data_IF_016757888607
#
_entry.id   IF_016757888607
#
_cell.length_a   1.000
_cell.length_b   1.000
_cell.length_c   1.000
_cell.angle_alpha   90.00
_cell.angle_beta   90.00
_cell.angle_gamma   90.00
#
_symmetry.space_group_name_H-M   'P 1'
#
loop_
_entity.id
_entity.type
_entity.pdbx_description
1 polymer ?
#
# COMPACT_ATOMS: atom_id res chain seq x y z
N UNK A 1 53.98 9.72 -14.60
CA UNK A 1 53.14 8.66 -13.83
C UNK A 1 52.25 10.14 -14.29
N UNK A 2 51.18 9.53 -14.90
CA UNK A 2 49.67 10.05 -15.81
C UNK A 2 48.48 9.58 -14.47
N UNK A 3 48.12 10.64 -14.04
CA UNK A 3 46.75 9.94 -13.28
C UNK A 3 45.74 10.18 -13.92
N UNK A 4 45.33 8.95 -14.03
CA UNK A 4 43.67 8.41 -14.92
C UNK A 4 43.16 8.65 -14.42
N UNK A 5 42.19 9.57 -14.25
CA UNK A 5 40.76 9.36 -13.38
C UNK A 5 39.78 9.10 -14.06
N UNK A 6 39.83 7.45 -13.78
CA UNK A 6 38.54 6.72 -14.03
C UNK A 6 37.39 7.66 -13.67
N UNK A 7 36.72 8.28 -14.10
CA UNK A 7 35.24 8.60 -13.76
C UNK A 7 34.31 7.24 -14.28
N UNK A 8 33.91 6.51 -13.32
CA UNK A 8 33.39 5.77 -13.15
C UNK A 8 31.79 6.33 -13.51
N UNK A 9 31.10 6.53 -14.78
CA UNK A 9 29.55 6.81 -14.41
C UNK A 9 28.75 6.56 -13.38
N UNK A 10 28.42 7.66 -12.54
CA UNK A 10 27.47 6.95 -11.32
C UNK A 10 26.60 6.40 -11.78
N UNK A 11 25.90 5.15 -10.86
CA UNK A 11 25.04 4.50 -10.91
C UNK A 11 23.98 5.56 -9.95
N UNK A 12 23.50 6.21 -10.86
CA UNK A 12 22.11 7.19 -10.60
C UNK A 12 21.49 6.47 -9.88
N UNK A 13 20.76 6.40 -8.93
CA UNK A 13 19.74 6.05 -8.10
C UNK A 13 18.55 5.84 -9.10
N UNK A 14 17.97 4.79 -9.39
CA UNK A 14 17.45 4.50 -10.87
C UNK A 14 15.44 5.25 -10.40
N UNK A 15 15.27 6.42 -10.85
CA UNK A 15 13.93 7.11 -10.90
C UNK A 15 13.05 6.49 -11.68
N UNK A 16 13.88 5.34 -12.14
CA UNK A 16 12.33 4.61 -12.78
C UNK A 16 11.70 3.61 -11.85
N UNK A 17 12.33 3.67 -10.67
CA UNK A 17 11.51 2.41 -9.36
C UNK A 17 10.42 3.15 -9.48
N UNK A 18 10.60 4.21 -8.95
CA UNK A 18 9.67 5.26 -8.15
C UNK A 18 8.33 5.63 -9.70
N UNK A 19 8.50 5.99 -10.39
CA UNK A 19 7.75 5.91 -11.31
C UNK A 19 6.85 5.15 -12.28
N UNK A 20 7.68 3.66 -11.85
CA UNK A 20 6.74 2.52 -11.79
C UNK A 20 5.77 2.32 -10.96
N UNK A 21 5.92 2.35 -9.71
CA UNK A 21 5.29 2.31 -8.41
C UNK A 21 3.94 3.27 -8.66
N UNK A 22 4.48 4.83 -9.10
CA UNK A 22 3.67 5.52 -9.22
C UNK A 22 2.26 5.42 -10.13
N UNK A 23 3.28 4.73 -11.72
CA UNK A 23 1.95 4.22 -12.83
C UNK A 23 1.45 2.95 -12.25
N UNK A 24 1.88 2.33 -11.16
CA UNK A 24 0.84 1.32 -11.08
C UNK A 24 -0.19 1.52 -10.00
N UNK A 25 0.02 2.57 -9.35
CA UNK A 25 -0.81 2.92 -8.07
C UNK A 25 -2.18 3.75 -8.78
N UNK A 26 -1.65 4.35 -9.86
CA UNK A 26 -2.72 5.27 -10.86
C UNK A 26 -3.31 4.21 -11.49
N UNK A 27 -3.18 3.37 -12.36
CA UNK A 27 -4.14 2.26 -13.06
C UNK A 27 -4.82 1.94 -11.80
N UNK A 28 -4.76 0.85 -10.58
CA UNK A 28 -5.02 0.53 -9.69
C UNK A 28 -5.84 1.34 -9.10
N UNK A 29 -5.97 2.54 -9.16
CA UNK A 29 -6.89 3.77 -8.64
C UNK A 29 -7.67 4.16 -9.74
N UNK A 30 -7.61 4.26 -11.31
CA UNK A 30 -8.41 4.04 -12.20
C UNK A 30 -9.68 3.35 -12.64
N UNK A 31 -9.06 1.69 -11.86
CA UNK A 31 -9.86 0.54 -12.10
C UNK A 31 -11.18 0.84 -11.31
N UNK A 32 -10.87 0.94 -10.10
CA UNK A 32 -12.37 0.99 -9.08
C UNK A 32 -13.60 2.52 -9.48
N UNK A 33 -12.45 3.77 -10.05
CA UNK A 33 -13.01 5.13 -10.28
C UNK A 33 -14.12 4.66 -11.55
N UNK A 34 -13.55 4.26 -12.56
CA UNK A 34 -14.03 3.57 -13.93
C UNK A 34 -15.02 2.57 -13.54
N UNK A 35 -14.84 1.79 -12.53
CA UNK A 35 -16.23 0.77 -12.32
C UNK A 35 -17.27 1.77 -12.07
N UNK A 36 -16.63 2.48 -10.62
CA UNK A 36 -18.25 3.30 -9.80
C UNK A 36 -18.65 4.93 -10.99
N UNK A 37 -18.40 5.44 -11.75
CA UNK A 37 -18.57 6.11 -12.72
C UNK A 37 -19.54 5.33 -13.64
N UNK A 38 -19.00 4.16 -14.33
CA UNK A 38 -19.99 3.97 -14.95
C UNK A 38 -21.09 2.86 -14.76
N UNK A 39 -21.10 2.84 -13.48
CA UNK A 39 -22.18 2.44 -12.86
C UNK A 39 -23.15 1.23 -12.96
N UNK A 40 -21.95 0.40 -13.97
CA UNK A 40 -22.31 -0.68 -14.67
C UNK A 40 -22.41 -2.17 -13.81
N UNK A 41 -22.49 -1.78 -12.47
CA UNK A 41 -22.82 -3.03 -11.06
C UNK A 41 -23.81 -2.67 -10.50
N UNK A 42 -24.09 -3.50 -9.82
CA UNK A 42 -25.43 -3.39 -8.68
C UNK A 42 -24.25 -2.72 -7.61
N UNK A 43 -25.13 -2.07 -6.27
CA UNK A 43 -24.99 -1.25 -5.35
C UNK A 43 -23.94 -1.93 -5.10
N UNK A 44 -24.02 -3.79 -4.71
CA UNK A 44 -23.57 -4.82 -3.97
C UNK A 44 -22.13 -4.99 -4.13
N UNK A 45 -22.10 -4.91 -5.64
CA UNK A 45 -20.76 -5.51 -6.98
C UNK A 45 -20.08 -4.34 -6.62
N UNK A 46 -20.33 -2.99 -6.53
CA UNK A 46 -19.67 -1.79 -6.36
C UNK A 46 -18.71 -1.97 -5.08
N UNK A 47 -19.45 -2.12 -3.62
CA UNK A 47 -18.77 -1.98 -2.59
C UNK A 47 -17.85 -3.45 -2.60
N UNK A 48 -18.42 -4.45 -2.92
CA UNK A 48 -17.06 -5.55 -3.44
C UNK A 48 -15.78 -5.10 -4.09
N UNK A 49 -15.98 -4.23 -5.24
CA UNK A 49 -14.63 -4.16 -6.39
C UNK A 49 -14.03 -2.69 -5.43
N UNK A 50 -14.54 -2.19 -4.61
CA UNK A 50 -14.19 -1.13 -3.67
C UNK A 50 -12.85 -1.50 -2.70
N UNK A 51 -14.05 -2.22 -1.95
CA UNK A 51 -12.97 -2.97 -0.79
C UNK A 51 -11.70 -3.47 -1.36
N UNK A 52 -11.97 -4.75 -2.21
CA UNK A 52 -11.01 -5.03 -2.72
C UNK A 52 -9.88 -4.43 -3.73
N UNK A 53 -10.26 -3.17 -4.35
CA UNK A 53 -9.14 -2.41 -5.00
C UNK A 53 -8.48 -1.33 -3.97
N UNK A 54 -9.45 -1.19 -2.36
CA UNK A 54 -8.71 -0.49 -1.71
C UNK A 54 -7.48 -1.61 -0.83
N UNK A 55 -8.10 -2.75 -0.50
CA UNK A 55 -6.93 -3.26 -0.07
C UNK A 55 -5.69 -3.52 -1.01
N UNK A 56 -5.64 -3.88 -2.36
CA UNK A 56 -5.00 -3.51 -3.18
C UNK A 56 -3.84 -2.60 -3.48
N UNK A 57 -4.48 -1.08 -3.30
CA UNK A 57 -3.98 -0.58 -3.11
C UNK A 57 -3.36 0.01 -1.52
N UNK A 58 -3.53 -0.43 -0.44
CA UNK A 58 -2.72 -0.28 0.58
C UNK A 58 -1.50 -1.28 0.22
N UNK A 59 -1.60 -2.41 -0.16
CA UNK A 59 -0.50 -2.99 -0.86
C UNK A 59 0.80 -2.71 -1.97
N UNK A 60 0.25 -1.84 -3.20
CA UNK A 60 0.65 -1.26 -3.89
C UNK A 60 1.74 -0.04 -3.40
N UNK A 61 0.71 0.93 -2.07
CA UNK A 61 1.33 2.38 -1.61
C UNK A 61 2.26 1.63 -0.82
N UNK A 62 2.24 0.21 -0.03
CA UNK A 62 2.95 -0.28 0.74
C UNK A 62 5.02 -0.70 0.04
N UNK A 63 4.33 -0.85 -0.77
CA UNK A 63 5.68 -1.85 -1.86
C UNK A 63 6.70 -0.66 -2.59
N UNK A 64 5.92 0.70 -3.05
CA UNK A 64 6.18 1.82 -4.03
C UNK A 64 6.90 3.21 -3.11
N UNK A 65 5.87 3.10 -2.29
CA UNK A 65 6.30 4.44 -1.70
C UNK A 65 7.25 3.96 0.34
N UNK A 66 7.18 2.79 -0.08
CA UNK A 66 7.90 2.27 1.57
C UNK A 66 9.39 2.07 1.07
N UNK A 67 9.14 1.47 -0.32
CA UNK A 67 10.55 1.69 -1.09
C UNK A 67 11.49 0.32 -0.94
N UNK A 68 10.26 -0.68 -0.47
CA UNK A 68 11.04 -2.14 -0.31
C UNK A 68 11.99 -2.55 -0.84
N UNK A 69 13.45 -2.04 -1.00
CA UNK A 69 14.28 -2.47 -1.54
C UNK A 69 14.95 -3.89 -1.17
N UNK A 70 14.68 -4.48 -1.52
CA UNK A 70 15.01 -5.98 -1.97
C UNK A 70 16.61 -6.14 -1.50
N UNK A 71 17.60 -5.51 -2.07
CA UNK A 71 18.83 -5.52 -1.72
C UNK A 71 19.24 -6.03 -0.60
N UNK A 72 20.03 -7.32 -0.53
CA UNK A 72 21.08 -8.28 0.12
C UNK A 72 20.95 -7.22 1.24
N UNK A 73 21.73 -5.80 1.26
CA UNK A 73 21.71 -4.75 1.95
C UNK A 73 20.93 -4.27 3.03
N UNK A 74 20.18 -4.19 2.55
CA UNK A 74 18.59 -3.24 2.78
C UNK A 74 17.68 -3.92 3.66
N UNK A 75 17.75 -5.99 3.42
CA UNK A 75 16.66 -6.52 3.87
C UNK A 75 16.48 -6.78 5.27
N UNK A 76 17.08 -5.73 6.12
CA UNK A 76 16.96 -6.01 7.56
C UNK A 76 15.84 -4.67 7.74
N UNK A 77 16.39 -3.64 7.31
CA UNK A 77 15.77 -2.71 7.39
C UNK A 77 14.23 -2.88 6.59
N UNK A 78 14.34 -3.16 5.94
CA UNK A 78 13.02 -3.56 5.04
C UNK A 78 12.23 -4.36 5.60
N UNK A 79 12.72 -5.54 6.28
CA UNK A 79 11.92 -6.52 7.92
C UNK A 79 11.34 -5.49 8.40
N UNK A 80 12.52 -4.64 9.37
CA UNK A 80 11.86 -3.96 10.38
C UNK A 80 10.72 -3.32 9.94
N UNK A 81 10.69 -2.37 8.63
CA UNK A 81 9.11 -1.22 8.48
C UNK A 81 8.58 -2.40 8.11
N UNK A 82 8.67 -3.62 7.85
CA UNK A 82 7.38 -4.71 7.47
C UNK A 82 6.83 -5.01 8.58
N UNK A 83 7.74 -5.24 9.71
CA UNK A 83 6.81 -5.37 11.19
C UNK A 83 6.53 -4.54 11.66
N UNK A 84 6.89 -3.56 12.19
CA UNK A 84 6.61 -2.32 12.03
C UNK A 84 4.78 -1.84 11.83
N UNK A 85 4.51 -1.92 10.54
CA UNK A 85 3.46 -2.23 9.41
C UNK A 85 2.57 -3.07 9.71
N UNK A 86 3.01 -4.25 10.07
CA UNK A 86 2.26 -5.64 10.16
C UNK A 86 1.90 -5.00 11.98
N UNK A 87 2.18 -4.80 12.69
CA UNK A 87 2.09 -4.14 14.50
C UNK A 87 0.27 -3.11 13.68
N UNK A 88 0.94 -2.14 12.97
CA UNK A 88 0.08 -1.09 12.68
C UNK A 88 -1.38 -1.31 12.33
N UNK A 89 -0.95 -2.34 11.39
CA UNK A 89 -2.51 -2.94 10.60
C UNK A 89 -3.36 -4.06 11.75
N UNK A 90 -2.95 -4.59 12.20
CA UNK A 90 -2.98 -5.47 13.57
C UNK A 90 -4.00 -4.35 14.40
N UNK A 91 -2.77 -3.48 15.21
CA UNK A 91 -3.48 -2.48 16.01
C UNK A 91 -4.63 -1.83 15.28
N UNK A 92 -4.94 -0.98 14.73
CA UNK A 92 -5.92 -0.16 13.62
C UNK A 92 -7.23 -1.24 13.60
N UNK A 93 -6.73 -2.59 13.02
CA UNK A 93 -7.56 -3.47 12.73
C UNK A 93 -8.60 -3.58 14.55
N UNK A 94 -7.76 -4.12 14.93
CA UNK A 94 -8.01 -4.28 15.77
C UNK A 94 -8.83 -3.25 16.70
N UNK A 95 -7.99 -2.41 16.83
CA UNK A 95 -9.37 -1.19 17.27
C UNK A 95 -10.63 -0.97 16.54
N UNK A 96 -10.67 -1.20 15.13
CA UNK A 96 -12.37 -1.00 14.59
C UNK A 96 -12.73 -2.25 15.08
N UNK A 97 -12.75 -3.47 15.31
CA UNK A 97 -13.41 -4.74 15.65
C UNK A 97 -13.31 -3.94 17.18
N UNK A 98 -13.08 -3.64 18.17
CA UNK A 98 -12.99 -3.12 18.98
C UNK A 98 -14.42 -2.43 19.34
N UNK A 99 -14.16 -1.47 18.65
CA UNK A 99 -15.07 0.04 18.63
C UNK A 99 -16.48 -1.06 17.74
N UNK A 100 -16.40 -1.60 16.79
CA UNK A 100 -17.43 -2.05 16.38
C UNK A 100 -18.59 -3.19 17.61
N UNK A 101 -17.52 -3.96 18.29
CA UNK A 101 -17.69 -5.08 19.15
C UNK A 101 -18.82 -4.18 20.27
N UNK A 102 -18.06 -3.16 20.85
CA UNK A 102 -18.82 -1.95 21.50
C UNK A 102 -19.60 -1.38 21.31
N UNK A 103 -20.07 -1.21 19.95
CA UNK A 103 -21.15 0.01 19.04
C UNK A 103 -22.19 -1.45 19.44
N UNK A 104 -21.45 -2.60 18.84
CA UNK A 104 -23.17 -3.69 19.09
C UNK A 104 -23.38 -4.36 20.36
N UNK A 105 -22.27 -4.65 21.02
CA UNK A 105 -23.11 -4.31 22.67
C UNK A 105 -23.67 -2.80 23.49
N UNK A 106 -23.54 -1.95 22.76
CA UNK A 106 -23.97 -0.67 23.72
C UNK A 106 -25.46 -0.22 23.25
N UNK A 107 -25.47 -0.95 22.16
CA UNK A 107 -26.95 -0.92 21.38
C UNK A 107 -27.83 -2.02 21.76
N UNK A 108 -27.23 -2.98 21.88
CA UNK A 108 -28.04 -4.10 22.42
C UNK A 108 -28.10 -4.27 24.14
N UNK A 109 -27.56 -3.44 24.84
CA UNK A 109 -28.26 -3.32 26.18
C UNK A 109 -28.75 -1.89 26.55
N UNK A 110 -29.18 -1.02 25.24
CA UNK A 110 -30.73 -0.21 25.17
C UNK A 110 -32.08 -0.80 24.88
N UNK A 111 -32.14 -1.78 24.96
CA UNK A 111 -33.36 -2.50 24.97
C UNK A 111 -33.64 -3.59 26.18
#
# INVERSE_FOLDING_TARGET
MSHSTDVTPGHAPTARGYITGFVLALVLTLIPFGFVAFGSLSQGATLIVIAVTAVLQLGVHLRWFLHLDMSTEQRWNTISILFSLLIMVVMVGGTMWLFYSLYVRHMMVGH
#
